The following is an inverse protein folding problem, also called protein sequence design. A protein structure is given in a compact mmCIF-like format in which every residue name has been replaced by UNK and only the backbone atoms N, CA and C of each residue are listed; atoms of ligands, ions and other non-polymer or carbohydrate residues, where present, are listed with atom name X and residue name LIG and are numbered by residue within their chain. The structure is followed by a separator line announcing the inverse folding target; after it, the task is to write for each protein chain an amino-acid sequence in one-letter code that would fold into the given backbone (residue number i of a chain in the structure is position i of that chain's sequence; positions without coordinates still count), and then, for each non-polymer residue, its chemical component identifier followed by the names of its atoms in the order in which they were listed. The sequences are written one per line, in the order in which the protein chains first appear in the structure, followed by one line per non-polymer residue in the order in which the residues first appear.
data_IF_224456057162
#
_entry.id   IF_224456057162
#
_cell.length_a   1.000
_cell.length_b   1.000
_cell.length_c   1.000
_cell.angle_alpha   90.00
_cell.angle_beta   90.00
_cell.angle_gamma   90.00
#
_symmetry.space_group_name_H-M   'P 1'
#
loop_
_entity.id
_entity.type
_entity.pdbx_description
1 polymer ?
#
# COMPACT_ATOMS: atom_id res chain seq x y z
N UNK A 1 -20.07 18.46 2.86
CA UNK A 1 -19.87 16.62 3.50
C UNK A 1 -17.85 16.73 3.02
N UNK A 2 -17.17 16.31 3.50
CA UNK A 2 -15.77 16.66 3.71
C UNK A 2 -14.85 15.31 3.86
N UNK A 3 -15.03 14.57 2.13
CA UNK A 3 -14.33 13.45 2.12
C UNK A 3 -13.22 13.43 0.78
N UNK A 4 -11.95 13.25 1.91
CA UNK A 4 -10.50 13.41 1.18
C UNK A 4 -9.89 14.68 1.52
N UNK A 5 -10.38 15.34 1.41
CA UNK A 5 -9.75 17.00 1.32
C UNK A 5 -8.94 17.52 2.08
N UNK A 6 -7.94 18.57 2.15
CA UNK A 6 -6.75 19.42 2.95
C UNK A 6 -8.01 19.68 3.45
N UNK A 7 -7.37 20.12 4.93
CA UNK A 7 -8.09 20.64 6.22
C UNK A 7 -7.17 22.18 5.91
N UNK A 8 -8.02 23.57 6.87
CA UNK A 8 -7.12 24.31 6.73
C UNK A 8 -5.86 24.66 6.66
N UNK A 9 -5.18 23.62 7.45
CA UNK A 9 -3.19 23.64 7.69
C UNK A 9 -2.69 23.07 6.77
N UNK A 10 -3.25 22.48 5.67
CA UNK A 10 -2.49 22.30 4.43
C UNK A 10 -2.27 20.26 4.45
N UNK A 11 -2.62 20.25 5.41
CA UNK A 11 -3.14 18.21 5.36
C UNK A 11 -4.49 17.44 5.54
N UNK A 12 -4.20 16.40 5.02
CA UNK A 12 -5.18 15.11 4.73
C UNK A 12 -6.43 15.89 5.96
N UNK A 13 -7.35 15.60 5.73
CA UNK A 13 -8.49 15.71 6.89
C UNK A 13 -8.40 14.12 7.63
N UNK A 14 -8.01 13.88 8.98
CA UNK A 14 -7.45 12.61 9.81
C UNK A 14 -8.70 12.41 10.80
N UNK A 15 -8.18 11.37 11.49
CA UNK A 15 -9.19 11.30 12.75
C UNK A 15 -8.10 11.39 13.97
N UNK A 16 -6.49 11.30 13.78
CA UNK A 16 -5.82 10.95 14.34
C UNK A 16 -5.28 12.57 15.11
N UNK A 17 -5.50 13.57 14.91
CA UNK A 17 -5.60 14.87 15.30
C UNK A 17 -4.47 15.90 15.09
N UNK A 18 -3.71 15.19 13.72
CA UNK A 18 -2.49 15.42 13.28
C UNK A 18 -2.97 16.93 12.57
N UNK A 19 -1.66 18.03 13.27
CA UNK A 19 -2.16 19.60 12.33
C UNK A 19 -1.54 19.63 11.29
N UNK A 20 0.21 19.31 11.61
CA UNK A 20 1.29 19.79 10.58
C UNK A 20 1.03 18.29 9.85
N UNK A 21 2.28 18.10 8.55
CA UNK A 21 1.95 17.45 7.46
C UNK A 21 2.93 15.96 8.07
N UNK A 22 4.26 16.82 9.33
CA UNK A 22 5.49 15.93 10.09
C UNK A 22 4.12 15.11 11.29
N UNK A 23 3.61 15.87 11.75
CA UNK A 23 2.63 15.28 12.68
C UNK A 23 2.05 13.67 12.19
N UNK A 24 1.22 14.22 10.93
CA UNK A 24 0.21 13.09 9.78
C UNK A 24 1.38 11.94 9.77
N UNK A 25 2.76 12.39 9.35
CA UNK A 25 3.21 11.61 8.48
C UNK A 25 3.96 10.44 9.44
N UNK A 26 4.21 11.25 10.42
CA UNK A 26 4.80 10.04 12.04
C UNK A 26 3.96 9.26 12.36
N UNK A 27 2.59 9.35 12.74
CA UNK A 27 1.26 8.86 13.33
C UNK A 27 0.57 7.73 12.43
N UNK A 28 0.74 8.39 11.20
CA UNK A 28 0.32 7.41 9.99
C UNK A 28 1.65 5.94 10.07
N UNK A 29 2.84 6.35 10.02
CA UNK A 29 3.64 5.09 9.73
C UNK A 29 4.02 4.44 10.93
N UNK A 30 3.38 4.98 12.14
CA UNK A 30 3.59 4.13 13.41
C UNK A 30 2.13 3.18 13.39
N UNK A 31 0.88 3.82 12.89
CA UNK A 31 -0.42 2.75 12.95
C UNK A 31 -0.01 2.14 11.89
N UNK A 32 -0.09 2.51 10.34
CA UNK A 32 0.59 1.44 9.06
C UNK A 32 1.61 0.12 9.68
N UNK A 33 2.20 0.71 9.94
CA UNK A 33 3.97 -0.12 10.53
C UNK A 33 3.03 -1.62 10.87
N UNK A 34 2.46 -1.15 12.05
CA UNK A 34 1.59 -2.38 13.18
C UNK A 34 0.59 -2.75 12.04
N UNK A 35 -0.19 -2.33 11.40
CA UNK A 35 -0.93 -2.54 11.31
C UNK A 35 -0.84 -4.18 9.60
N UNK A 36 0.04 -2.93 8.98
CA UNK A 36 0.92 -3.97 7.88
C UNK A 36 1.58 -5.65 8.61
N UNK A 37 1.76 -5.26 9.60
CA UNK A 37 2.85 -6.32 10.57
C UNK A 37 1.65 -7.49 11.08
N UNK A 38 0.56 -6.58 11.26
CA UNK A 38 -0.64 -7.48 11.95
C UNK A 38 -1.15 -8.15 10.70
N UNK A 39 -0.79 -7.94 9.58
CA UNK A 39 -1.35 -8.85 8.08
C UNK A 39 -0.67 -9.75 7.46
N UNK A 40 0.55 -9.87 8.30
CA UNK A 40 1.34 -10.77 7.95
C UNK A 40 1.23 -11.61 9.00
N UNK A 41 0.79 -11.90 10.17
CA UNK A 41 0.34 -13.04 10.79
C UNK A 41 -1.44 -13.34 10.70
N UNK A 42 -1.97 -12.70 10.32
CA UNK A 42 -3.25 -12.92 9.97
C UNK A 42 -3.77 -12.07 8.90
N UNK A 43 -3.67 -12.73 7.57
CA UNK A 43 -4.13 -12.34 6.53
C UNK A 43 -5.44 -11.66 6.39
N UNK A 44 -5.94 -11.34 5.48
CA UNK A 44 -7.44 -10.55 5.36
C UNK A 44 -7.78 -11.96 4.01
N UNK A 45 -8.88 -12.91 4.32
CA UNK A 45 -9.00 -13.66 3.14
C UNK A 45 -9.82 -13.21 1.98
N UNK A 46 -9.76 -13.56 1.50
CA UNK A 46 -10.56 -12.78 -0.37
C UNK A 46 -9.93 -13.38 -1.25
N UNK A 47 -10.63 -13.10 -2.60
CA UNK A 47 -10.50 -13.37 -3.90
C UNK A 47 -9.14 -12.68 -4.66
N UNK A 48 -8.74 -12.02 -4.12
CA UNK A 48 -7.73 -10.93 -5.01
C UNK A 48 -8.47 -10.23 -5.71
N UNK A 49 -9.52 -10.08 -5.64
CA UNK A 49 -10.76 -8.60 -6.42
C UNK A 49 -10.61 -7.45 -5.53
N UNK A 50 -11.57 -6.63 -6.11
CA UNK A 50 -11.25 -5.61 -5.89
C UNK A 50 -12.16 -4.93 -4.48
N UNK A 51 -12.86 -6.30 -4.27
CA UNK A 51 -13.72 -6.36 -2.65
C UNK A 51 -12.28 -6.58 -1.36
N UNK A 52 -10.88 -7.41 -2.06
CA UNK A 52 -10.48 -7.96 -1.06
C UNK A 52 -9.47 -6.80 -0.92
N UNK A 53 -9.34 -6.07 -1.87
CA UNK A 53 -8.27 -4.99 -2.22
C UNK A 53 -8.24 -3.88 -1.37
N UNK A 54 -10.14 -3.47 -1.47
CA UNK A 54 -10.97 -2.18 -0.14
C UNK A 54 -10.70 -2.39 1.05
N UNK A 55 -10.94 -4.02 1.13
CA UNK A 55 -10.90 -4.76 2.37
C UNK A 55 -9.60 -4.36 3.61
N UNK A 56 -8.33 -4.79 2.82
CA UNK A 56 -6.43 -4.83 3.11
C UNK A 56 -6.69 -2.78 3.51
N UNK A 57 -7.09 -2.38 2.45
CA UNK A 57 -6.70 -0.60 2.67
C UNK A 57 -7.93 -0.17 3.78
N UNK A 58 -8.90 -0.28 3.81
CA UNK A 58 -9.84 0.00 4.93
C UNK A 58 -9.30 -0.53 6.28
N UNK A 59 -8.56 -1.80 6.62
CA UNK A 59 -8.13 -2.33 7.83
C UNK A 59 -6.69 -1.31 7.69
N UNK A 60 -5.74 -1.25 6.96
CA UNK A 60 -4.62 -0.25 7.13
C UNK A 60 -5.24 1.45 7.70
N UNK A 61 -6.20 1.29 7.07
CA UNK A 61 -6.11 3.43 7.23
C UNK A 61 -7.67 3.51 8.00
N UNK A 62 -8.46 2.72 8.25
CA UNK A 62 -9.84 3.18 8.90
C UNK A 62 -9.39 3.95 10.23
N UNK A 63 -8.44 3.81 10.75
CA UNK A 63 -7.76 4.52 12.65
C UNK A 63 -7.14 5.86 12.11
N UNK A 64 -7.04 5.80 10.78
CA UNK A 64 -6.50 7.60 10.14
C UNK A 64 -7.46 8.23 9.34
N UNK A 65 -7.80 7.41 8.47
CA UNK A 65 -9.27 8.32 7.64
C UNK A 65 -10.72 7.50 7.62
N UNK A 66 -11.67 8.46 7.58
CA UNK A 66 -12.67 8.07 7.32
C UNK A 66 -13.17 7.29 6.19
N UNK A 67 -12.08 7.83 5.21
CA UNK A 67 -12.64 7.20 3.54
C UNK A 67 -12.17 6.15 3.75
N UNK A 68 -11.26 5.50 4.67
CA UNK A 68 -10.47 4.21 4.41
C UNK A 68 -11.40 3.04 3.71
N UNK A 69 -11.11 2.63 2.37
CA UNK A 69 -11.29 1.21 1.43
C UNK A 69 -12.81 2.14 0.27
N UNK A 70 -12.47 3.22 0.30
CA UNK A 70 -13.27 3.84 -0.34
C UNK A 70 -12.30 3.94 -2.48
N UNK A 71 -12.90 4.07 -3.13
CA UNK A 71 -12.06 3.78 -4.57
C UNK A 71 -12.19 5.77 -5.04
N UNK A 72 -11.35 5.87 -6.11
CA UNK A 72 -11.59 7.29 -6.23
C UNK A 72 -11.36 6.85 -8.47
N UNK A 73 -12.10 7.77 -8.96
CA UNK A 73 -11.87 7.69 -10.33
C UNK A 73 -10.81 7.38 -11.23
N UNK A 74 -9.62 7.94 -10.57
CA UNK A 74 -8.05 8.22 -11.37
C UNK A 74 -6.64 7.21 -10.59
N UNK A 75 -7.24 6.78 -9.32
CA UNK A 75 -6.63 5.50 -8.48
C UNK A 75 -7.47 4.96 -7.97
N UNK A 76 -6.85 3.55 -7.85
CA UNK A 76 -7.82 2.48 -6.69
C UNK A 76 -8.28 2.83 -5.67
N UNK A 77 -7.35 3.89 -4.88
CA UNK A 77 -7.59 4.99 -3.31
C UNK A 77 -7.09 6.43 -4.07
N UNK A 78 -7.80 7.46 -3.36
CA UNK A 78 -7.11 8.45 -3.45
C UNK A 78 -5.71 8.98 -2.82
N UNK A 79 -5.29 8.30 -2.05
CA UNK A 79 -3.68 8.49 -1.44
C UNK A 79 -3.68 7.46 -0.55
N UNK A 80 -2.10 7.24 -0.84
CA UNK A 80 -1.59 5.61 0.16
C UNK A 80 -1.26 4.28 -0.62
N UNK A 81 -1.84 4.71 -2.14
CA UNK A 81 -1.96 3.11 -3.16
C UNK A 81 -0.59 2.56 -2.75
N UNK A 82 0.86 2.72 -2.32
CA UNK A 82 1.80 1.83 -2.65
C UNK A 82 1.45 1.03 -1.63
N UNK A 83 1.71 1.04 -0.11
CA UNK A 83 1.50 0.42 0.87
C UNK A 83 0.22 -0.63 1.07
N UNK A 84 -1.17 -0.60 0.20
CA UNK A 84 -1.51 -1.40 0.21
C UNK A 84 -1.45 -2.30 -0.91
N UNK A 85 -1.23 -1.79 -1.66
CA UNK A 85 -0.57 -2.80 -3.36
C UNK A 85 0.53 -3.36 -2.89
N UNK A 86 1.43 -3.15 -1.63
CA UNK A 86 2.34 -4.49 -1.26
C UNK A 86 1.53 -5.40 -0.24
N UNK A 87 0.82 -5.43 0.66
CA UNK A 87 0.49 -6.49 1.48
C UNK A 87 -0.24 -7.00 0.37
N UNK A 88 -1.37 -6.43 -0.50
CA UNK A 88 -2.29 -7.62 -1.25
C UNK A 88 -0.86 -7.89 -2.36
N UNK A 89 -0.16 -7.63 -2.96
CA UNK A 89 0.32 -8.70 -3.88
C UNK A 89 1.35 -9.23 -2.85
N UNK A 90 2.10 -9.29 -1.45
CA UNK A 90 2.75 -9.96 -0.52
C UNK A 90 1.54 -11.48 -0.29
N UNK A 91 0.45 -11.30 0.30
CA UNK A 91 -0.51 -12.02 0.44
C UNK A 91 -0.77 -13.25 -0.85
N UNK A 92 -1.17 -12.32 -2.42
CA UNK A 92 -0.91 -12.84 -3.51
C UNK A 92 0.50 -13.69 -3.92
N UNK A 93 1.59 -13.39 -3.28
CA UNK A 93 2.24 -14.37 -3.51
C UNK A 93 2.70 -15.20 -2.34
N UNK A 94 2.42 -15.05 -1.19
CA UNK A 94 2.11 -16.08 0.06
C UNK A 94 1.07 -17.22 -0.61
N UNK A 95 -0.03 -17.19 -1.26
CA UNK A 95 -0.84 -18.25 -1.17
C UNK A 95 -0.09 -18.58 -2.61
N UNK A 96 0.49 -18.07 -3.85
CA UNK A 96 1.00 -18.75 -4.53
C UNK A 96 2.30 -19.58 -4.32
N UNK A 97 2.87 -19.62 -3.12
CA UNK A 97 3.75 -20.45 -2.29
C UNK A 97 5.24 -19.59 -2.50
N UNK A 98 4.80 -18.46 -2.41
CA UNK A 98 6.38 -17.44 -2.90
C UNK A 98 5.85 -16.28 -1.55
N UNK A 99 7.38 -16.00 -1.28
CA UNK A 99 7.60 -14.97 -0.14
C UNK A 99 8.10 -13.91 -1.29
N UNK A 100 7.62 -12.83 -0.79
CA UNK A 100 7.83 -11.36 -1.63
C UNK A 100 8.40 -10.42 -0.35
N UNK A 101 9.91 -10.02 -1.24
CA UNK A 101 10.86 -9.34 0.03
C UNK A 101 11.03 -7.79 -0.94
N UNK A 102 10.71 -6.86 -0.43
CA UNK A 102 10.64 -5.50 -1.22
C UNK A 102 11.69 -4.48 -0.08
N UNK A 103 12.10 -5.70 1.12
CA UNK A 103 13.09 -4.30 1.55
C UNK A 103 14.25 -3.81 1.13
N UNK A 104 14.48 -4.25 0.14
CA UNK A 104 16.35 -4.30 -0.53
C UNK A 104 16.23 -3.51 -1.66
N UNK A 105 14.72 -2.93 -1.99
CA UNK A 105 14.37 -2.05 -3.19
C UNK A 105 14.67 -0.92 -3.00
N UNK A 106 15.05 0.22 -3.44
CA UNK A 106 15.50 1.52 -2.63
C UNK A 106 14.11 2.34 -3.47
N UNK A 107 13.74 3.30 -2.45
CA UNK A 107 13.00 4.19 -3.40
C UNK A 107 13.31 5.02 -4.65
N UNK A 108 14.60 4.94 -5.01
CA UNK A 108 14.81 5.52 -6.34
C UNK A 108 14.83 4.43 -7.44
N UNK A 109 14.99 3.21 -6.83
CA UNK A 109 14.98 1.91 -8.16
C UNK A 109 13.52 1.90 -8.24
N UNK A 110 12.41 1.88 -7.51
CA UNK A 110 10.99 1.78 -7.66
C UNK A 110 10.43 2.95 -8.63
N UNK A 111 11.20 3.85 -8.60
CA UNK A 111 10.93 5.45 -8.94
C UNK A 111 11.14 5.77 -9.96
N UNK A 112 12.29 5.28 -10.64
CA UNK A 112 13.08 4.98 -11.73
C UNK A 112 12.42 3.90 -12.64
N UNK A 113 11.99 2.91 -12.09
CA UNK A 113 11.47 1.97 -13.05
C UNK A 113 9.87 2.09 -13.33
N UNK A 114 9.26 2.70 -12.25
CA UNK A 114 7.67 3.27 -12.81
C UNK A 114 7.55 4.70 -13.56
N UNK A 115 8.72 5.83 -13.71
CA UNK A 115 9.11 6.65 -14.73
C UNK A 115 8.82 6.15 -16.06
N UNK A 116 9.70 4.74 -16.45
CA UNK A 116 9.99 4.04 -17.55
C UNK A 116 8.76 3.50 -17.91
N UNK A 117 7.85 2.94 -17.30
CA UNK A 117 6.36 2.63 -17.35
C UNK A 117 5.29 3.69 -18.09
N UNK A 118 5.46 5.19 -17.33
CA UNK A 118 4.35 5.95 -17.26
C UNK A 118 4.85 6.70 -18.54
N UNK A 119 5.94 6.78 -19.12
CA UNK A 119 6.37 7.49 -20.24
C UNK A 119 6.29 6.63 -21.00
N UNK A 120 6.92 5.26 -21.40
CA UNK A 120 7.02 4.58 -21.99
C UNK A 120 6.23 3.09 -22.57
N UNK A 121 4.94 2.92 -21.52
CA UNK A 121 4.66 1.80 -21.38
C UNK A 121 5.72 0.48 -21.33
N UNK A 122 6.96 0.38 -20.59
CA UNK A 122 7.97 -0.28 -21.34
C UNK A 122 7.86 -1.26 -19.93
N UNK A 123 7.39 -2.34 -19.40
CA UNK A 123 7.17 -3.13 -18.00
C UNK A 123 8.51 -3.21 -17.28
N UNK A 124 9.72 -3.98 -18.21
CA UNK A 124 11.31 -5.38 -17.61
C UNK A 124 11.42 -4.54 -16.89
N UNK A 125 11.46 -3.13 -16.33
CA UNK A 125 12.73 -3.00 -15.23
C UNK A 125 11.50 -3.33 -13.68
N UNK A 126 9.79 -2.82 -14.32
CA UNK A 126 9.34 -3.42 -12.79
C UNK A 126 9.10 -4.70 -12.54
N UNK A 127 9.27 -6.13 -13.91
CA UNK A 127 9.04 -7.24 -13.72
C UNK A 127 10.41 -7.82 -13.13
N UNK A 128 12.00 -6.87 -13.28
CA UNK A 128 13.05 -7.47 -13.20
C UNK A 128 12.94 -7.29 -11.20
N UNK A 129 12.75 -6.08 -10.96
CA UNK A 129 12.36 -5.81 -9.49
C UNK A 129 11.38 -7.18 -9.29
N UNK A 130 10.26 -7.21 -9.27
CA UNK A 130 9.55 -8.15 -8.97
C UNK A 130 9.94 -9.60 -8.92
N UNK A 131 10.50 -10.22 -9.81
CA UNK A 131 11.08 -11.43 -10.09
C UNK A 131 12.58 -11.30 -9.31
N UNK A 132 13.33 -10.44 -9.35
CA UNK A 132 14.27 -10.42 -7.58
C UNK A 132 14.06 -10.49 -6.24
N UNK A 133 12.71 -10.17 -6.44
CA UNK A 133 11.98 -9.99 -4.83
C UNK A 133 11.02 -10.84 -4.08
N UNK A 134 10.83 -12.34 -5.30
CA UNK A 134 10.53 -13.15 -4.77
C UNK A 134 11.20 -14.50 -4.59
N UNK A 135 10.86 -15.45 -3.87
CA UNK A 135 11.48 -16.63 -3.61
C UNK A 135 10.32 -17.88 -3.00
N UNK A 136 10.66 -18.85 -3.40
CA UNK A 136 9.82 -19.93 -2.74
C UNK A 136 9.69 -20.17 -1.54
N UNK A 137 8.58 -20.65 -1.22
CA UNK A 137 8.61 -20.55 0.25
C UNK A 137 8.67 -22.10 0.64
N UNK A 138 9.86 -22.80 0.98
CA UNK A 138 10.42 -24.03 1.03
C UNK A 138 9.21 -24.54 1.95
N UNK A 139 8.34 -25.59 1.31
CA UNK A 139 7.79 -26.49 2.00
C UNK A 139 8.26 -27.19 2.40
N UNK A 140 8.23 -27.73 4.21
CA UNK A 140 8.35 -28.77 4.67
C UNK A 140 8.39 -30.15 4.48
#
# INVERSE_FOLDING_TARGET
MRYGGIDQNGVLYNKVGAKTQAELEEKERDITTFRMASLQINAIKGNFDLVHLKAIHRYIFSPIYSWAGEINVHHSFRERNGRTQRVFISQLAQQAGYKLNLNDISQEEMISASKVVLERLDYPPLEKILIQSISPIKSE
#
